data_IF_588671185910
#
_entry.id   IF_588671185910
#
_cell.length_a   1.000
_cell.length_b   1.000
_cell.length_c   1.000
_cell.angle_alpha   90.00
_cell.angle_beta   90.00
_cell.angle_gamma   90.00
#
_symmetry.space_group_name_H-M   'P 1'
#
loop_
_entity.id
_entity.type
_entity.pdbx_description
1 polymer ?
#
# COMPACT_ATOMS: atom_id res chain seq x y z
N UNK A 1 -5.10 23.32 -13.62
CA UNK A 1 -4.21 22.94 -12.18
C UNK A 1 -4.33 22.52 -11.54
N UNK A 2 -3.34 20.62 -11.67
CA UNK A 2 -4.16 19.53 -11.19
C UNK A 2 -3.53 19.62 -9.51
N UNK A 3 -4.42 19.18 -8.54
CA UNK A 3 -4.31 19.89 -7.34
C UNK A 3 -3.26 18.59 -6.91
N UNK A 4 -3.29 17.13 -7.31
CA UNK A 4 -2.42 16.54 -6.95
C UNK A 4 -1.07 16.72 -7.19
N UNK A 5 -0.33 17.74 -8.57
CA UNK A 5 0.43 17.37 -8.65
C UNK A 5 1.42 18.59 -7.53
N UNK A 6 0.83 19.78 -7.15
CA UNK A 6 0.89 20.41 -6.22
C UNK A 6 1.35 20.00 -4.52
N UNK A 7 0.49 18.77 -4.39
CA UNK A 7 0.87 17.62 -3.40
C UNK A 7 1.82 17.28 -3.07
N UNK A 8 2.55 16.63 -4.00
CA UNK A 8 3.33 15.72 -4.58
C UNK A 8 4.88 16.64 -4.16
N UNK A 9 4.59 17.80 -4.87
CA UNK A 9 6.02 18.96 -4.43
C UNK A 9 6.03 19.31 -3.24
N UNK A 10 5.17 19.58 -2.71
CA UNK A 10 4.85 20.42 -1.21
C UNK A 10 5.36 19.36 -0.17
N UNK A 11 5.24 17.74 -0.83
CA UNK A 11 5.72 17.14 0.28
C UNK A 11 7.32 16.31 -0.02
N UNK A 12 7.36 16.58 -1.00
CA UNK A 12 9.07 16.41 -1.84
C UNK A 12 9.88 17.07 -1.19
N UNK A 13 9.45 18.98 -1.05
CA UNK A 13 9.75 19.99 -0.76
C UNK A 13 10.11 19.90 1.21
N UNK A 14 8.67 19.40 1.59
CA UNK A 14 8.73 19.03 3.10
C UNK A 14 9.93 18.09 3.57
N UNK A 15 10.01 17.23 2.84
CA UNK A 15 10.74 16.12 3.38
C UNK A 15 12.44 16.46 3.06
N UNK A 16 12.34 17.41 2.13
CA UNK A 16 13.83 17.86 1.78
C UNK A 16 14.13 18.85 2.80
N UNK A 17 13.17 19.86 3.39
CA UNK A 17 13.37 21.08 4.20
C UNK A 17 13.63 20.19 5.38
N UNK A 18 13.28 19.24 6.14
CA UNK A 18 13.20 18.63 7.18
C UNK A 18 14.69 17.91 7.44
N UNK A 19 14.88 17.26 6.04
CA UNK A 19 16.11 16.59 6.31
C UNK A 19 17.88 17.32 6.17
N UNK A 20 17.77 18.51 5.40
CA UNK A 20 17.98 19.58 5.30
C UNK A 20 18.22 20.20 6.62
N UNK A 21 17.42 20.70 7.43
CA UNK A 21 17.48 21.12 9.01
C UNK A 21 18.06 19.99 9.78
N UNK A 22 17.69 18.78 9.78
CA UNK A 22 18.15 17.36 10.65
C UNK A 22 19.86 17.39 10.53
N UNK A 23 19.90 17.64 9.12
CA UNK A 23 21.34 17.74 8.65
C UNK A 23 22.19 18.50 9.60
N UNK A 24 21.84 19.61 9.24
CA UNK A 24 22.57 20.63 9.94
C UNK A 24 22.51 20.68 11.52
N UNK A 25 21.26 20.50 12.03
CA UNK A 25 21.66 20.06 13.34
C UNK A 25 22.24 18.99 14.09
N UNK A 26 22.56 17.90 13.54
CA UNK A 26 23.66 16.78 13.40
C UNK A 26 24.81 17.57 13.16
N UNK A 27 25.17 18.38 12.07
CA UNK A 27 26.82 18.80 11.99
C UNK A 27 27.24 20.04 13.21
N UNK A 28 26.05 20.48 13.53
CA UNK A 28 26.12 21.45 14.84
C UNK A 28 26.47 20.58 15.98
N UNK A 29 25.90 19.81 16.73
CA UNK A 29 26.27 18.83 17.49
C UNK A 29 27.39 18.16 17.31
N UNK A 30 27.74 17.47 16.41
CA UNK A 30 29.11 17.17 15.80
C UNK A 30 30.28 17.91 16.00
N UNK A 31 30.14 19.56 15.58
CA UNK A 31 30.97 20.50 15.70
C UNK A 31 31.54 20.82 17.20
N UNK A 32 30.43 20.71 18.37
CA UNK A 32 30.15 21.41 19.39
C UNK A 32 30.93 19.94 20.25
N UNK A 33 30.82 18.62 19.71
CA UNK A 33 31.46 17.26 20.71
C UNK A 33 32.89 17.63 20.14
N UNK A 34 33.20 17.99 18.85
CA UNK A 34 34.41 18.09 18.55
C UNK A 34 35.41 19.16 19.08
N UNK A 35 34.82 20.24 19.51
CA UNK A 35 35.48 21.66 20.97
C UNK A 35 35.63 21.27 22.14
N UNK A 36 34.23 19.89 22.35
CA UNK A 36 34.75 19.67 23.82
C UNK A 36 35.82 18.48 24.18
N UNK A 37 35.76 17.46 23.10
CA UNK A 37 36.97 16.18 22.67
C UNK A 37 37.99 17.09 23.07
N UNK A 38 38.77 18.14 22.50
CA UNK A 38 40.08 18.79 22.29
C UNK A 38 40.54 18.66 23.74
N UNK A 39 39.89 18.82 25.16
CA UNK A 39 40.02 18.62 26.07
C UNK A 39 40.14 17.23 26.78
N UNK A 40 40.39 15.97 26.89
CA UNK A 40 40.45 14.64 27.27
C UNK A 40 41.15 13.72 26.03
N UNK A 41 42.39 13.47 26.64
CA UNK A 41 43.12 12.65 25.55
C UNK A 41 42.88 11.28 25.70
N UNK A 42 42.76 10.69 24.95
CA UNK A 42 42.67 8.89 24.49
C UNK A 42 41.31 8.50 23.89
N UNK A 43 40.97 8.92 22.73
CA UNK A 43 40.14 7.91 22.06
C UNK A 43 40.90 7.76 21.08
N UNK A 44 40.67 6.53 20.87
CA UNK A 44 41.56 5.92 19.01
C UNK A 44 40.51 6.58 18.20
N UNK A 45 41.04 7.91 17.76
CA UNK A 45 40.69 8.54 16.37
C UNK A 45 40.50 8.08 15.34
N UNK A 46 39.38 6.88 15.11
CA UNK A 46 38.89 6.68 13.97
C UNK A 46 38.47 7.87 13.20
N UNK A 47 39.32 8.29 12.17
CA UNK A 47 39.33 8.99 11.42
C UNK A 47 37.95 9.15 10.42
N UNK A 48 36.79 9.98 10.70
CA UNK A 48 35.34 9.98 10.56
C UNK A 48 35.68 10.08 9.16
N UNK A 49 36.40 11.21 8.52
CA UNK A 49 36.83 10.91 6.90
C UNK A 49 37.37 9.93 6.30
N UNK A 50 38.05 8.95 7.25
CA UNK A 50 38.28 7.84 7.01
C UNK A 50 37.77 7.02 6.63
N UNK A 51 36.57 6.48 6.96
CA UNK A 51 35.43 5.79 7.76
C UNK A 51 34.31 6.42 6.30
N UNK A 52 34.31 7.44 5.61
CA UNK A 52 33.40 8.13 5.34
C UNK A 52 33.63 7.98 3.37
N UNK A 53 35.13 7.62 3.30
CA UNK A 53 35.53 7.34 2.20
C UNK A 53 36.22 5.93 2.23
N UNK A 54 35.64 4.72 2.37
CA UNK A 54 35.69 3.75 2.44
C UNK A 54 34.63 2.68 1.70
N UNK A 55 35.53 2.51 0.56
CA UNK A 55 34.69 1.93 -0.84
C UNK A 55 33.76 1.28 -0.36
N UNK A 56 34.03 -0.26 0.56
CA UNK A 56 33.10 -1.16 0.94
C UNK A 56 31.95 -0.82 2.03
N UNK A 57 32.12 0.45 2.72
CA UNK A 57 31.07 0.66 3.43
C UNK A 57 30.25 1.31 2.40
N UNK A 58 30.30 2.65 1.47
CA UNK A 58 29.59 2.80 0.42
C UNK A 58 28.70 2.24 -0.68
N UNK A 59 29.21 0.60 -0.69
CA UNK A 59 28.60 -0.01 -1.17
C UNK A 59 27.42 -0.72 -0.50
N UNK A 60 27.86 -0.82 0.67
CA UNK A 60 26.78 -1.46 1.70
C UNK A 60 25.56 -0.60 2.10
N UNK A 61 25.86 1.01 1.76
CA UNK A 61 25.06 1.92 1.94
C UNK A 61 23.82 1.64 0.48
N UNK A 62 24.66 1.74 -0.17
CA UNK A 62 24.20 1.83 -1.66
C UNK A 62 23.19 0.54 -1.92
N UNK A 63 23.83 -0.45 -1.30
CA UNK A 63 22.71 -1.53 -1.40
C UNK A 63 21.68 -1.55 -0.66
N UNK A 64 21.83 -1.07 0.58
CA UNK A 64 20.55 -0.97 0.98
C UNK A 64 19.43 0.27 0.97
N UNK A 65 20.35 0.90 0.54
CA UNK A 65 19.48 2.91 -0.16
C UNK A 65 18.56 1.88 -1.51
N UNK A 66 19.38 1.28 -2.31
CA UNK A 66 18.67 0.50 -3.47
C UNK A 66 17.76 -0.74 -3.39
N UNK A 67 17.59 -1.53 -2.42
CA UNK A 67 16.78 -2.03 -1.60
C UNK A 67 15.35 -1.10 -0.73
N UNK A 68 15.76 -0.31 -0.15
CA UNK A 68 14.63 0.53 0.02
C UNK A 68 14.12 1.19 -0.55
N UNK A 69 14.67 1.76 -1.89
CA UNK A 69 13.85 2.11 -3.12
C UNK A 69 12.91 1.57 -3.95
N UNK A 70 14.00 -0.04 -4.28
CA UNK A 70 13.10 -1.05 -5.08
C UNK A 70 11.73 -1.19 -4.38
N UNK A 71 11.56 -1.49 -2.86
CA UNK A 71 10.83 -1.67 -2.46
C UNK A 71 10.10 -0.55 -2.05
N UNK A 72 9.93 0.42 -1.99
CA UNK A 72 9.22 2.11 -2.36
C UNK A 72 8.59 2.00 -3.67
N UNK A 73 9.40 1.80 -4.75
CA UNK A 73 8.84 2.01 -5.70
C UNK A 73 7.88 0.49 -6.29
N UNK A 74 8.32 -0.58 -5.82
CA UNK A 74 7.15 -1.39 -5.95
C UNK A 74 5.70 -1.22 -5.08
N UNK A 75 5.66 -0.43 -4.09
CA UNK A 75 5.03 0.19 -3.27
C UNK A 75 3.99 0.84 -3.91
N UNK A 76 4.35 1.95 -4.84
CA UNK A 76 4.10 2.86 -5.37
C UNK A 76 3.44 3.06 -7.04
N UNK A 77 4.13 1.53 -7.43
CA UNK A 77 3.71 0.59 -8.31
C UNK A 77 2.30 0.59 -8.42
N UNK A 78 1.84 -0.21 -7.60
CA UNK A 78 0.67 -1.11 -7.19
C UNK A 78 -0.36 0.27 -6.55
N UNK A 79 0.26 0.72 -5.81
CA UNK A 79 -0.52 2.30 -5.46
C UNK A 79 -1.27 2.75 -6.50
N UNK A 80 0.00 3.05 -7.85
CA UNK A 80 -0.71 3.98 -9.03
C UNK A 80 -1.16 2.81 -9.68
N UNK A 81 -1.69 1.61 -9.48
CA UNK A 81 -2.66 0.51 -10.41
C UNK A 81 -3.70 0.76 -9.83
N UNK A 82 -4.00 1.30 -8.77
CA UNK A 82 -5.20 1.26 -7.74
C UNK A 82 -5.29 0.02 -6.80
N UNK A 83 -3.95 -0.44 -6.40
CA UNK A 83 -4.41 -1.49 -5.02
C UNK A 83 -4.14 -0.98 -3.61
N UNK A 84 -5.00 -1.36 -2.73
CA UNK A 84 -4.79 -0.77 -1.82
C UNK A 84 -6.23 0.10 -1.40
N UNK A 85 -7.05 0.92 -2.47
CA UNK A 85 -7.91 1.49 -2.71
C UNK A 85 -9.22 0.43 -2.82
N UNK A 86 -10.31 1.18 -2.00
CA UNK A 86 -11.44 0.34 -2.57
C UNK A 86 -12.50 0.96 -3.40
N UNK A 87 -12.65 0.18 -4.53
CA UNK A 87 -13.47 0.69 -5.89
C UNK A 87 -14.29 0.46 -6.45
N UNK A 88 -15.21 0.96 -7.11
CA UNK A 88 -16.48 0.65 -7.59
C UNK A 88 -16.08 0.34 -9.36
N UNK A 89 -16.08 -0.78 -9.73
CA UNK A 89 -16.55 -0.76 -11.33
C UNK A 89 -17.43 -1.83 -11.75
N UNK A 90 -17.69 -1.23 -13.14
CA UNK A 90 -18.85 -1.79 -13.94
C UNK A 90 -18.69 -3.26 -14.44
N UNK A 91 -20.44 -3.79 -14.86
CA UNK A 91 -19.84 -5.03 -15.75
C UNK A 91 -18.71 -5.41 -16.66
N UNK A 92 -18.19 -4.30 -17.28
CA UNK A 92 -17.61 -4.70 -18.47
C UNK A 92 -16.03 -4.39 -17.95
N UNK A 93 -15.51 -3.87 -17.00
CA UNK A 93 -14.02 -3.13 -16.72
C UNK A 93 -14.02 -4.73 -15.65
N UNK A 94 -14.39 -5.46 -15.34
CA UNK A 94 -14.57 -6.30 -14.16
C UNK A 94 -13.37 -7.65 -14.53
N UNK A 95 -14.11 -7.87 -15.90
CA UNK A 95 -12.75 -8.81 -16.62
C UNK A 95 -11.37 -8.03 -16.66
N UNK A 96 -11.36 -7.23 -16.97
CA UNK A 96 -10.29 -6.16 -17.46
C UNK A 96 -9.53 -6.07 -15.75
N UNK A 97 -10.26 -5.68 -14.43
CA UNK A 97 -9.29 -5.95 -13.23
C UNK A 97 -9.10 -7.02 -12.59
N UNK A 98 -9.86 -7.97 -12.65
CA UNK A 98 -9.58 -9.48 -12.47
C UNK A 98 -8.19 -10.00 -12.97
N UNK A 99 -8.42 -9.68 -14.41
CA UNK A 99 -6.95 -10.47 -14.87
C UNK A 99 -5.73 -9.87 -14.87
N UNK A 100 -5.90 -8.16 -14.47
CA UNK A 100 -4.42 -7.39 -14.22
C UNK A 100 -3.46 -7.14 -13.26
N UNK A 101 -4.29 -8.12 -12.33
CA UNK A 101 -3.84 -8.66 -10.97
C UNK A 101 -4.01 -9.62 -9.86
N UNK A 102 -2.56 -9.80 -9.55
CA UNK A 102 -2.69 -11.88 -9.15
C UNK A 102 -3.71 -12.10 -8.20
N UNK A 103 -4.39 -10.91 -7.17
CA UNK A 103 -5.10 -11.07 -5.76
C UNK A 103 -6.37 -10.43 -6.04
N UNK A 104 -7.28 -10.56 -6.28
CA UNK A 104 -8.51 -9.65 -6.21
C UNK A 104 -10.07 -10.12 -5.43
N UNK A 105 -10.32 -9.22 -4.84
CA UNK A 105 -11.13 -9.43 -4.09
C UNK A 105 -12.62 -8.60 -4.59
N UNK A 106 -13.79 -9.33 -5.10
CA UNK A 106 -14.47 -8.50 -5.48
C UNK A 106 -15.95 -8.80 -4.61
N UNK A 107 -16.45 -7.91 -3.96
CA UNK A 107 -17.46 -7.37 -3.37
C UNK A 107 -18.95 -7.47 -4.04
N UNK A 108 -20.00 -8.24 -4.29
CA UNK A 108 -21.28 -8.04 -4.94
C UNK A 108 -22.18 -7.67 -3.94
N UNK A 109 -22.47 -6.34 -4.59
CA UNK A 109 -23.70 -6.06 -3.10
C UNK A 109 -25.02 -5.43 -3.64
N UNK A 110 -25.79 -5.21 -3.16
CA UNK A 110 -26.50 -4.75 -3.84
C UNK A 110 -27.41 -3.95 -2.07
N UNK A 111 -27.86 -2.03 -2.96
CA UNK A 111 -27.61 -1.29 -2.17
C UNK A 111 -28.88 -1.21 -0.70
N UNK A 112 -30.28 -1.93 -1.08
CA UNK A 112 -31.31 -2.34 -0.31
C UNK A 112 -31.00 -3.01 1.23
N UNK A 113 -29.27 -4.34 1.07
CA UNK A 113 -29.08 -5.10 1.67
C UNK A 113 -28.10 -3.94 3.12
N UNK A 114 -28.94 -4.11 3.78
CA UNK A 114 -27.81 -3.66 5.07
C UNK A 114 -26.59 -4.41 5.40
N UNK A 115 -26.77 -5.71 5.14
CA UNK A 115 -25.84 -6.39 5.41
C UNK A 115 -24.15 -6.35 4.41
N UNK A 116 -24.54 -5.38 3.22
CA UNK A 116 -23.56 -4.98 2.36
C UNK A 116 -23.10 -3.95 2.50
N UNK A 117 -23.73 -3.10 3.70
CA UNK A 117 -22.96 -1.82 4.18
C UNK A 117 -21.83 -1.98 5.21
N UNK A 118 -21.91 -3.44 5.92
CA UNK A 118 -21.55 -3.10 6.89
C UNK A 118 -20.15 -3.73 6.35
N UNK A 119 -20.42 -4.79 5.35
CA UNK A 119 -19.23 -5.64 4.70
C UNK A 119 -18.48 -4.37 3.80
N UNK A 120 -18.69 -3.30 3.22
CA UNK A 120 -18.04 -2.24 2.66
C UNK A 120 -17.33 -1.50 3.63
N UNK A 121 -17.62 -1.31 5.02
CA UNK A 121 -17.27 -0.97 5.91
C UNK A 121 -15.72 -1.41 6.40
N UNK A 122 -15.70 -2.82 6.45
CA UNK A 122 -14.47 -3.78 6.70
C UNK A 122 -13.42 -3.58 5.31
N UNK A 123 -14.12 -3.86 4.05
CA UNK A 123 -13.31 -4.00 3.08
C UNK A 123 -12.24 -2.27 2.69
N UNK A 124 -13.27 -1.47 3.48
CA UNK A 124 -12.59 -0.22 2.73
C UNK A 124 -11.37 0.25 4.14
N UNK A 125 -11.92 -0.28 5.39
CA UNK A 125 -10.41 -0.95 6.45
C UNK A 125 -9.92 -1.43 5.80
N UNK A 126 -9.61 -2.41 5.52
CA UNK A 126 -8.87 -3.79 4.94
C UNK A 126 -7.56 -3.31 3.76
N UNK A 127 -8.25 -2.44 3.03
CA UNK A 127 -7.80 -2.18 1.49
C UNK A 127 -6.53 -1.33 1.95
N UNK A 128 -6.29 -0.60 2.53
CA UNK A 128 -5.05 0.11 2.86
C UNK A 128 -3.75 -0.58 3.37
N UNK A 129 -4.51 -1.78 4.27
CA UNK A 129 -3.71 -2.75 4.86
C UNK A 129 -2.75 -3.70 3.93
N UNK A 130 -3.66 -4.28 2.69
CA UNK A 130 -3.09 -4.97 2.02
C UNK A 130 -3.11 -4.49 0.31
N UNK A 131 -1.91 -3.53 0.02
CA UNK A 131 -1.41 -2.96 -0.74
C UNK A 131 -1.17 -4.06 -2.21
N UNK A 132 -1.57 -5.42 -1.77
CA UNK A 132 -0.95 -6.53 -2.34
C UNK A 132 -2.26 -6.70 -3.39
N UNK A 133 -3.21 -6.58 -2.70
CA UNK A 133 -4.52 -7.23 -3.14
C UNK A 133 -5.26 -5.93 -3.59
N UNK A 134 -5.85 -6.19 -4.66
CA UNK A 134 -7.21 -4.78 -5.34
C UNK A 134 -8.49 -5.08 -4.82
N UNK A 135 -8.94 -4.32 -4.27
CA UNK A 135 -10.45 -4.57 -3.70
C UNK A 135 -11.37 -3.98 -4.43
N UNK A 136 -12.44 -4.49 -5.15
CA UNK A 136 -13.54 -3.70 -5.92
C UNK A 136 -14.86 -4.33 -5.21
N UNK A 137 -15.87 -3.30 -5.81
CA UNK A 137 -17.49 -3.75 -5.40
C UNK A 137 -18.18 -3.28 -7.08
N UNK A 138 -19.15 -4.05 -6.78
CA UNK A 138 -19.69 -4.39 -8.23
C UNK A 138 -21.55 -4.85 -7.10
N UNK A 139 -22.00 -3.85 -7.93
CA UNK A 139 -23.76 -3.77 -7.92
C UNK A 139 -23.81 -4.84 -8.59
N UNK A 140 -24.66 -5.90 -7.86
CA UNK A 140 -25.27 -7.05 -8.23
C UNK A 140 -26.68 -6.94 -9.06
N UNK A 141 -27.02 -5.48 -9.45
CA UNK A 141 -28.17 -5.17 -10.61
C UNK A 141 -27.66 -5.37 -11.70
N UNK A 142 -26.69 -4.39 -11.74
CA UNK A 142 -25.54 -3.76 -12.88
C UNK A 142 -24.71 -4.86 -13.66
N UNK A 143 -25.07 -5.73 -12.90
CA UNK A 143 -23.64 -7.35 -12.95
C UNK A 143 -24.40 -8.90 -13.42
N UNK A 144 -25.63 -8.78 -13.94
CA UNK A 144 -26.30 -10.21 -13.63
C UNK A 144 -26.42 -11.33 -14.07
N UNK A 145 -25.02 -11.07 -15.56
CA UNK A 145 -24.34 -12.21 -15.88
C UNK A 145 -23.73 -12.73 -14.95
N UNK A 146 -22.59 -11.95 -14.64
CA UNK A 146 -21.86 -12.88 -13.44
C UNK A 146 -22.40 -13.17 -12.01
N UNK A 147 -23.37 -12.89 -11.85
CA UNK A 147 -24.67 -13.22 -10.77
C UNK A 147 -24.90 -14.54 -10.98
N UNK A 148 -25.60 -14.79 -12.03
CA UNK A 148 -26.19 -15.75 -12.83
C UNK A 148 -24.82 -16.44 -13.03
N UNK A 149 -23.73 -16.27 -13.70
CA UNK A 149 -22.47 -17.33 -13.98
C UNK A 149 -22.02 -17.93 -12.46
N UNK A 150 -21.75 -16.91 -11.61
CA UNK A 150 -20.97 -17.20 -10.20
C UNK A 150 -22.21 -18.19 -9.33
N UNK A 151 -23.29 -17.72 -9.69
CA UNK A 151 -24.88 -18.87 -8.42
C UNK A 151 -24.91 -17.90 -7.46
N UNK A 152 -24.81 -16.85 -7.66
CA UNK A 152 -24.55 -15.86 -6.35
C UNK A 152 -26.57 -15.89 -5.83
N UNK A 153 -26.92 -16.72 -4.99
CA UNK A 153 -28.57 -16.11 -4.52
C UNK A 153 -28.21 -15.54 -2.92
N UNK A 154 -27.39 -15.32 -2.65
CA UNK A 154 -27.51 -14.89 -1.14
C UNK A 154 -26.43 -13.58 -1.42
N UNK A 155 -26.92 -11.95 -0.78
CA UNK A 155 -26.25 -11.90 -0.85
C UNK A 155 -25.54 -10.41 0.95
N UNK A 156 -24.82 -10.04 1.32
CA UNK A 156 -23.58 -9.89 0.43
C UNK A 156 -22.48 -11.00 0.16
N UNK A 157 -22.61 -11.15 -1.06
CA UNK A 157 -21.23 -12.45 -1.80
C UNK A 157 -19.67 -11.60 -1.65
N UNK A 158 -19.08 -12.10 -1.34
CA UNK A 158 -17.63 -11.48 -1.71
C UNK A 158 -16.72 -12.76 -2.25
N UNK A 159 -16.22 -12.70 -3.26
CA UNK A 159 -15.41 -13.68 -3.91
C UNK A 159 -14.09 -13.05 -4.28
N UNK A 160 -12.63 -13.85 -3.84
CA UNK A 160 -11.94 -13.74 -3.64
C UNK A 160 -10.98 -14.23 -5.53
N UNK A 161 -10.45 -13.88 -6.14
CA UNK A 161 -9.85 -14.61 -7.67
C UNK A 161 -8.44 -14.26 -6.69
N UNK A 162 -7.89 -15.45 -7.12
CA UNK A 162 -6.39 -15.61 -7.69
C UNK A 162 -5.94 -16.02 -9.05
N UNK A 163 -5.41 -15.67 -9.24
CA UNK A 163 -5.05 -15.68 -10.88
C UNK A 163 -3.37 -16.05 -10.75
N UNK A 164 -3.16 -17.50 -10.91
CA UNK A 164 -1.69 -18.07 -11.02
C UNK A 164 -1.47 -18.88 -12.63
N UNK A 165 -0.52 -18.18 -12.97
CA UNK A 165 -0.01 -18.93 -13.84
C UNK A 165 -1.11 -18.71 -15.91
N UNK A 166 -1.96 -17.91 -15.78
CA UNK A 166 -2.90 -17.73 -16.36
C UNK A 166 -5.09 -18.34 -16.50
N UNK A 167 -4.77 -18.94 -15.18
CA UNK A 167 -5.77 -19.91 -14.19
C UNK A 167 -6.36 -18.67 -13.28
N UNK A 168 -7.29 -18.39 -13.69
CA UNK A 168 -8.17 -17.98 -12.28
C UNK A 168 -9.00 -19.15 -11.70
N UNK A 169 -8.60 -18.90 -10.45
CA UNK A 169 -9.06 -19.47 -9.36
C UNK A 169 -10.27 -18.90 -8.24
N UNK A 170 -11.07 -19.16 -8.41
CA UNK A 170 -12.28 -18.39 -7.78
C UNK A 170 -12.28 -19.01 -6.52
N UNK A 171 -12.46 -18.54 -4.89
CA UNK A 171 -12.83 -18.71 -3.88
C UNK A 171 -14.03 -17.80 -3.58
N UNK A 172 -15.63 -18.66 -3.21
CA UNK A 172 -16.26 -17.62 -3.30
C UNK A 172 -16.76 -18.12 -2.09
N UNK A 173 -16.80 -17.12 -1.30
CA UNK A 173 -16.95 -16.63 0.59
C UNK A 173 -18.03 -16.32 0.58
N UNK A 174 -19.53 -17.25 0.74
CA UNK A 174 -20.94 -16.67 1.07
C UNK A 174 -20.84 -16.29 2.70
N UNK A 175 -20.80 -14.92 2.95
CA UNK A 175 -20.72 -15.10 4.20
C UNK A 175 -22.49 -14.38 4.49
N UNK A 176 -22.91 -15.51 4.85
CA UNK A 176 -24.33 -15.79 5.34
C UNK A 176 -24.17 -15.63 7.08
N UNK A 177 -24.00 -14.24 6.88
CA UNK A 177 -24.20 -13.38 8.68
C UNK A 177 -25.83 -13.78 9.10
N UNK A 178 -25.81 -15.12 9.52
CA UNK A 178 -27.26 -15.60 10.59
C UNK A 178 -27.14 -14.35 11.90
N UNK A 179 -28.12 -13.53 11.30
CA UNK A 179 -28.35 -12.82 13.03
C UNK A 179 -29.38 -13.59 13.69
N UNK A 180 -28.32 -14.18 15.09
CA UNK A 180 -28.61 -14.56 15.99
C UNK A 180 -29.52 -13.36 16.20
N UNK A 181 -30.78 -13.14 16.14
CA UNK A 181 -31.58 -12.39 16.93
C UNK A 181 -31.04 -12.29 18.05
N UNK A 182 -30.56 -10.98 18.85
CA UNK A 182 -29.87 -10.04 20.26
C UNK A 182 -32.03 -10.20 20.27
N UNK A 183 -32.26 -10.82 21.37
CA UNK A 183 -33.40 -10.74 22.11
C UNK A 183 -32.85 -9.88 22.85
#
# INVERSE_FOLDING_TARGET
MDPDSVKSTLSNLAFGNVMAAAARDYQKEVLAQEKAQASSSVNQDIDLDELMDDPELEKLHADRIAALKKEAEKRQALKRQGHGEYREISEGDFLGEVTGSEKVICHFYHREFYRCKIMDKHLKSLAPRHIDTKFLKLDAENAPFFVTKLGIKTLPCVIFFSCFQGIIKNLKIALSFKQEECT
#
